data_IF_592381810449
#
_entry.id   IF_592381810449
#
_cell.length_a   1.000
_cell.length_b   1.000
_cell.length_c   1.000
_cell.angle_alpha   90.00
_cell.angle_beta   90.00
_cell.angle_gamma   90.00
#
_symmetry.space_group_name_H-M   'P 1'
#
loop_
_entity.id
_entity.type
_entity.pdbx_description
1 polymer ?
#
# COMPACT_ATOMS: atom_id res chain seq x y z
N UNK A 1 13.18 -3.81 -8.85
CA UNK A 1 11.83 -5.41 -9.11
C UNK A 1 11.91 -5.14 -10.52
N UNK A 2 11.30 -4.09 -12.01
CA UNK A 2 11.73 -4.56 -13.09
C UNK A 2 12.54 -5.37 -13.54
N UNK A 3 13.76 -4.35 -13.40
CA UNK A 3 15.01 -5.60 -13.80
C UNK A 3 14.93 -7.19 -13.44
N UNK A 4 14.80 -7.06 -12.13
CA UNK A 4 14.84 -8.48 -11.64
C UNK A 4 13.47 -9.43 -12.34
N UNK A 5 12.37 -8.90 -12.41
CA UNK A 5 11.24 -9.03 -13.23
C UNK A 5 11.41 -9.34 -14.56
N UNK A 6 12.14 -8.81 -15.33
CA UNK A 6 12.57 -9.02 -16.64
C UNK A 6 14.27 -10.48 -17.09
N UNK A 7 14.57 -10.46 -16.12
CA UNK A 7 15.54 -11.47 -16.04
C UNK A 7 15.03 -12.79 -15.64
N UNK A 8 13.75 -12.81 -14.56
CA UNK A 8 12.85 -14.19 -14.62
C UNK A 8 12.50 -14.75 -15.29
N UNK A 9 12.28 -14.13 -16.57
CA UNK A 9 10.93 -14.58 -17.68
C UNK A 9 9.96 -15.55 -17.22
N UNK A 10 9.50 -16.57 -17.95
CA UNK A 10 8.38 -17.52 -17.62
C UNK A 10 6.99 -16.85 -17.65
N UNK A 11 6.17 -16.85 -16.66
CA UNK A 11 4.80 -15.90 -16.40
C UNK A 11 5.75 -14.52 -15.53
N UNK A 12 6.41 -14.23 -15.95
CA UNK A 12 7.29 -13.45 -15.06
C UNK A 12 6.96 -12.13 -16.32
N UNK A 13 6.05 -11.20 -15.70
CA UNK A 13 5.64 -9.89 -16.87
C UNK A 13 5.32 -8.99 -15.78
N UNK A 14 6.08 -7.71 -16.47
CA UNK A 14 6.46 -6.34 -15.61
C UNK A 14 5.19 -5.22 -16.40
N UNK A 15 4.00 -6.04 -16.90
CA UNK A 15 2.92 -4.93 -17.68
C UNK A 15 1.77 -5.32 -18.04
N UNK A 16 0.85 -5.82 -16.75
CA UNK A 16 -0.37 -6.99 -16.60
C UNK A 16 -1.34 -5.86 -17.11
N UNK A 17 -2.28 -6.48 -17.61
CA UNK A 17 -3.80 -5.66 -18.15
C UNK A 17 -4.92 -6.30 -16.94
N UNK A 18 -5.59 -4.98 -16.36
CA UNK A 18 -6.91 -5.72 -15.00
C UNK A 18 -8.04 -6.30 -15.86
N UNK A 19 -8.11 -5.42 -17.14
CA UNK A 19 -9.32 -6.15 -18.26
C UNK A 19 -8.70 -5.44 -19.70
N UNK A 20 -9.57 -6.36 -20.92
CA UNK A 20 -9.28 -6.21 -22.03
C UNK A 20 -9.55 -4.60 -22.32
N UNK A 21 -8.48 -4.21 -23.51
CA UNK A 21 -8.45 -2.52 -23.97
C UNK A 21 -7.84 -1.69 -22.49
N UNK A 22 -7.47 -1.80 -21.21
CA UNK A 22 -6.37 -1.16 -20.12
C UNK A 22 -5.25 -0.96 -21.15
N UNK A 23 -5.14 0.08 -21.57
CA UNK A 23 -3.54 0.55 -22.75
C UNK A 23 -2.43 0.89 -21.27
N UNK A 24 -2.85 0.91 -19.92
CA UNK A 24 -2.04 1.28 -18.92
C UNK A 24 -1.15 0.37 -18.46
N UNK A 25 -1.73 -1.19 -18.01
CA UNK A 25 -1.24 -2.14 -17.74
C UNK A 25 -0.23 -1.99 -16.79
N UNK A 26 -0.89 -1.44 -15.40
CA UNK A 26 0.01 -0.89 -14.13
C UNK A 26 -0.15 -2.12 -13.59
N UNK A 27 -0.52 -3.42 -13.48
CA UNK A 27 -0.21 -4.35 -12.30
C UNK A 27 0.99 -4.90 -13.35
N UNK A 28 1.35 -5.79 -12.51
CA UNK A 28 2.67 -7.18 -12.59
C UNK A 28 2.34 -8.33 -12.34
N UNK A 29 2.76 -9.64 -12.94
CA UNK A 29 2.99 -10.92 -12.45
C UNK A 29 4.30 -11.29 -12.20
N UNK A 30 4.48 -11.23 -11.14
CA UNK A 30 5.74 -11.79 -9.77
C UNK A 30 6.23 -13.28 -9.76
N UNK A 31 7.16 -13.59 -10.90
CA UNK A 31 7.65 -15.03 -10.47
C UNK A 31 8.63 -15.31 -9.95
N UNK A 32 8.88 -16.27 -9.56
CA UNK A 32 10.26 -17.06 -8.88
C UNK A 32 11.39 -16.59 -9.56
N UNK A 33 12.35 -17.41 -9.20
CA UNK A 33 14.10 -17.22 -9.71
C UNK A 33 13.52 -18.74 -10.60
N UNK A 34 12.55 -19.60 -10.77
CA UNK A 34 12.01 -20.80 -11.85
C UNK A 34 11.15 -20.20 -12.88
N UNK A 35 10.62 -18.94 -13.36
CA UNK A 35 10.06 -18.27 -13.88
C UNK A 35 8.42 -18.40 -13.36
N UNK A 36 7.99 -19.60 -12.47
CA UNK A 36 6.92 -20.07 -12.22
C UNK A 36 6.05 -18.29 -11.23
N UNK A 37 4.94 -18.20 -11.58
CA UNK A 37 4.30 -16.90 -11.35
C UNK A 37 4.05 -17.13 -9.43
N UNK A 38 4.29 -16.01 -8.37
CA UNK A 38 4.09 -16.38 -7.10
C UNK A 38 3.03 -15.67 -7.17
N UNK A 39 3.10 -14.63 -7.44
CA UNK A 39 1.63 -13.34 -7.23
C UNK A 39 1.75 -12.32 -7.98
N UNK A 40 0.28 -12.02 -8.36
CA UNK A 40 -0.29 -10.31 -8.93
C UNK A 40 -1.43 -9.89 -8.66
N UNK A 41 -0.41 -9.18 -8.42
CA UNK A 41 -0.10 -7.80 -8.69
C UNK A 41 0.85 -7.83 -7.44
N UNK A 42 2.28 -7.68 -7.19
CA UNK A 42 3.06 -6.73 -6.55
C UNK A 42 3.34 -5.16 -6.69
N UNK A 43 2.52 -4.29 -5.79
CA UNK A 43 2.24 -3.08 -5.57
C UNK A 43 2.61 -1.73 -4.30
N UNK A 44 3.07 -0.98 -5.14
CA UNK A 44 3.78 0.03 -4.43
C UNK A 44 3.61 -0.17 -3.12
N UNK A 45 2.22 -0.53 -2.78
CA UNK A 45 2.12 -0.27 -0.88
C UNK A 45 2.34 -1.55 -0.05
N UNK A 46 1.82 -2.11 -1.07
CA UNK A 46 2.29 -4.23 -0.70
C UNK A 46 4.12 -3.89 0.12
N UNK A 47 5.18 -3.91 -1.36
CA UNK A 47 6.27 -3.35 -1.24
C UNK A 47 6.32 -2.01 0.41
N UNK A 48 5.96 -0.84 0.03
CA UNK A 48 6.10 -0.29 1.94
C UNK A 48 5.38 -0.62 3.09
N UNK A 49 4.47 -1.25 2.85
CA UNK A 49 3.93 -2.02 4.24
C UNK A 49 4.47 -3.36 4.67
N UNK A 50 4.86 -4.16 3.23
CA UNK A 50 5.08 -5.85 4.44
C UNK A 50 6.62 -5.75 4.00
N UNK A 51 7.10 -4.85 2.72
CA UNK A 51 8.59 -5.23 2.86
C UNK A 51 9.67 -3.78 3.72
N UNK A 52 9.41 -2.58 3.23
CA UNK A 52 10.45 -1.15 4.17
C UNK A 52 10.21 -1.00 5.64
N UNK A 53 8.69 -1.37 5.82
CA UNK A 53 7.79 -1.24 7.13
C UNK A 53 8.14 -1.93 8.07
N UNK A 54 8.89 -2.85 7.50
CA UNK A 54 9.04 -4.61 8.15
C UNK A 54 10.53 -4.67 8.45
N UNK A 55 11.02 -4.12 7.47
CA UNK A 55 12.77 -4.61 7.63
C UNK A 55 13.42 -5.42 6.64
N UNK A 56 11.90 -5.81 5.53
CA UNK A 56 12.06 -6.87 4.81
C UNK A 56 12.75 -6.74 3.56
N UNK A 57 13.55 -6.45 3.01
CA UNK A 57 14.95 -5.91 1.67
C UNK A 57 14.57 -7.22 0.74
N UNK A 58 14.11 -8.48 0.35
CA UNK A 58 14.25 -9.37 -0.15
C UNK A 58 13.06 -9.45 -0.75
N UNK A 59 12.28 -8.88 -2.09
CA UNK A 59 11.53 -9.07 -3.31
C UNK A 59 10.95 -10.49 -3.20
N UNK A 60 11.12 -11.84 -3.25
CA UNK A 60 10.94 -12.91 -3.04
C UNK A 60 9.98 -12.91 -2.15
N UNK A 61 10.27 -12.92 -0.62
CA UNK A 61 9.83 -12.93 0.57
C UNK A 61 8.61 -11.83 0.65
N UNK A 62 8.64 -10.79 0.32
CA UNK A 62 7.67 -9.77 0.46
C UNK A 62 6.60 -10.48 -0.53
N UNK A 63 6.72 -11.17 -2.11
CA UNK A 63 6.00 -11.54 -3.13
C UNK A 63 5.42 -13.00 -1.93
N UNK A 64 5.88 -13.86 -1.25
CA UNK A 64 5.37 -14.83 -0.70
C UNK A 64 4.37 -14.19 0.14
N UNK A 65 4.31 -13.47 1.30
CA UNK A 65 3.61 -12.38 2.28
C UNK A 65 2.19 -11.68 1.21
N UNK A 66 2.90 -11.12 0.71
CA UNK A 66 2.10 -10.77 -0.43
C UNK A 66 0.77 -11.86 -1.14
N UNK A 67 1.20 -13.22 -1.34
CA UNK A 67 -0.25 -14.37 -2.21
C UNK A 67 -0.60 -14.47 -0.98
N UNK A 68 0.03 -14.76 0.56
CA UNK A 68 -0.34 -15.33 1.68
C UNK A 68 -1.70 -14.39 2.12
N UNK A 69 -1.76 -12.87 2.16
CA UNK A 69 -2.19 -11.96 2.73
C UNK A 69 -3.58 -12.15 1.47
N UNK A 70 -3.27 -11.62 0.17
CA UNK A 70 -4.11 -11.94 -0.55
C UNK A 70 -4.91 -13.65 -0.73
N UNK A 71 -4.33 -14.43 -0.29
CA UNK A 71 -5.26 -15.83 -0.37
C UNK A 71 -6.14 -15.82 0.75
N UNK A 72 -5.43 -14.94 1.70
CA UNK A 72 -6.91 -14.30 3.21
C UNK A 72 -7.62 -13.66 2.55
N UNK A 73 -7.62 -12.75 1.97
CA UNK A 73 -8.28 -11.57 1.16
C UNK A 73 -8.24 -10.50 2.01
N UNK A 74 -7.06 -10.36 2.65
CA UNK A 74 -6.97 -9.02 3.22
C UNK A 74 -5.88 -7.97 2.85
N UNK A 75 -6.29 -6.42 3.15
CA UNK A 75 -5.78 -5.92 2.53
C UNK A 75 -4.09 -5.87 3.54
N UNK A 76 -3.21 -5.34 2.68
CA UNK A 76 -1.81 -5.57 2.23
C UNK A 76 -0.99 -4.09 3.60
N UNK A 77 -1.64 -3.26 3.52
CA UNK A 77 -1.84 -2.03 4.23
C UNK A 77 -2.03 -2.26 5.66
N UNK A 78 -3.10 -2.44 5.84
CA UNK A 78 -3.97 -3.05 6.87
C UNK A 78 -3.39 -4.19 7.81
N UNK A 79 -2.77 -5.12 7.18
CA UNK A 79 -1.70 -6.43 7.56
C UNK A 79 0.04 -6.13 8.16
N UNK A 80 0.19 -5.29 6.76
CA UNK A 80 1.68 -5.06 6.88
C UNK A 80 1.79 -3.91 7.87
N UNK A 81 0.87 -2.87 8.55
CA UNK A 81 1.03 -1.73 9.77
C UNK A 81 0.62 -2.99 10.78
N UNK A 82 -0.10 -3.81 10.57
CA UNK A 82 -0.36 -4.62 11.99
C UNK A 82 0.90 -5.76 12.26
N UNK A 83 1.62 -6.27 11.23
CA UNK A 83 2.88 -6.72 11.44
C UNK A 83 3.76 -5.41 12.49
N UNK A 84 3.96 -4.70 11.58
CA UNK A 84 4.96 -3.24 11.90
C UNK A 84 4.46 -2.94 13.29
N UNK A 85 3.13 -3.08 14.14
CA UNK A 85 2.93 -3.02 15.50
C UNK A 85 3.40 -4.39 16.68
N UNK A 86 3.00 -5.34 15.52
CA UNK A 86 3.22 -6.83 16.60
C UNK A 86 5.02 -7.03 16.64
N UNK A 87 5.36 -6.21 15.62
CA UNK A 87 7.19 -5.85 15.69
C UNK A 87 7.77 -5.56 16.50
N UNK A 88 7.03 -3.99 17.06
CA UNK A 88 7.37 -3.18 18.18
C UNK A 88 6.52 -3.77 19.74
N UNK A 89 5.62 -4.39 19.25
CA UNK A 89 4.94 -5.42 20.14
C UNK A 89 6.02 -6.52 20.92
N UNK A 90 7.01 -6.85 20.16
CA UNK A 90 7.69 -7.86 20.83
C UNK A 90 7.17 -9.02 19.79
N UNK A 91 6.67 -9.27 18.58
CA UNK A 91 6.21 -10.93 18.68
C UNK A 91 6.63 -11.17 17.10
N UNK A 92 7.48 -10.39 16.72
CA UNK A 92 8.40 -10.40 15.93
C UNK A 92 9.76 -9.78 15.84
N UNK A 93 11.18 -9.74 14.97
CA UNK A 93 12.00 -8.99 14.47
C UNK A 93 11.98 -8.17 13.30
N UNK A 94 12.25 -6.86 13.09
CA UNK A 94 12.36 -6.51 12.05
C UNK A 94 13.48 -7.10 10.98
N UNK A 95 13.04 -7.37 9.97
CA UNK A 95 13.69 -8.13 9.09
C UNK A 95 13.27 -9.60 9.36
N UNK A 96 12.27 -9.95 10.02
CA UNK A 96 11.83 -11.31 10.23
C UNK A 96 11.01 -11.73 8.87
N UNK A 97 11.14 -11.96 8.31
CA UNK A 97 10.19 -13.00 6.81
C UNK A 97 9.20 -14.07 7.61
N UNK A 98 10.21 -14.71 8.26
CA UNK A 98 9.90 -16.09 8.30
C UNK A 98 8.63 -16.00 9.23
N UNK A 99 8.97 -15.33 10.17
CA UNK A 99 8.10 -14.75 11.53
C UNK A 99 6.83 -14.23 11.04
N UNK A 100 7.06 -13.28 10.35
CA UNK A 100 6.08 -12.91 9.72
C UNK A 100 4.94 -13.79 9.06
N UNK A 101 5.49 -14.66 8.28
CA UNK A 101 4.65 -15.83 7.83
C UNK A 101 3.98 -16.25 8.59
N UNK A 102 5.10 -16.96 9.96
CA UNK A 102 3.78 -17.47 10.92
C UNK A 102 2.98 -16.50 11.64
N UNK A 103 3.00 -15.60 11.86
CA UNK A 103 1.84 -14.63 12.10
C UNK A 103 1.10 -14.60 11.04
N UNK A 104 0.49 -14.65 9.55
CA UNK A 104 -0.16 -14.57 8.81
C UNK A 104 -0.94 -16.33 9.07
N UNK A 105 -0.01 -17.18 9.11
CA UNK A 105 -1.21 -18.48 9.52
C UNK A 105 -1.50 -18.72 10.86
N UNK A 106 -1.29 -17.80 11.53
CA UNK A 106 -1.89 -17.72 12.79
C UNK A 106 -3.59 -16.75 12.88
N UNK A 107 -3.31 -16.03 11.70
CA UNK A 107 -4.51 -15.62 11.17
C UNK A 107 -5.74 -16.40 10.26
N UNK A 108 -4.44 -17.54 9.50
CA UNK A 108 -5.58 -18.46 8.79
C UNK A 108 -5.69 -19.32 9.75
N UNK A 109 -5.32 -19.53 10.74
CA UNK A 109 -5.86 -20.71 11.54
C UNK A 109 -7.05 -19.99 12.65
N UNK A 110 -6.94 -18.97 12.55
CA UNK A 110 -8.35 -18.20 13.38
C UNK A 110 -8.18 -17.94 15.37
N UNK A 111 -6.44 -18.42 14.86
CA UNK A 111 -6.35 -18.50 17.08
C UNK A 111 -5.95 -17.04 17.27
N UNK A 112 -6.47 -17.00 18.39
CA UNK A 112 -6.75 -15.91 19.47
C UNK A 112 -5.84 -14.85 19.14
N UNK A 113 -4.23 -14.88 19.06
CA UNK A 113 -3.83 -13.86 18.39
C UNK A 113 -3.94 -13.38 16.69
N UNK A 114 -4.04 -14.66 16.14
CA UNK A 114 -4.49 -14.24 14.44
C UNK A 114 -5.89 -13.33 14.51
N UNK A 115 -7.28 -13.72 15.41
CA UNK A 115 -7.78 -12.70 15.54
C UNK A 115 -7.73 -11.27 15.63
N UNK A 116 -6.35 -10.91 16.74
CA UNK A 116 -6.41 -9.29 16.55
C UNK A 116 -5.39 -9.29 15.78
N UNK A 117 -4.34 -9.54 14.83
CA UNK A 117 -3.69 -9.30 14.17
C UNK A 117 -4.83 -9.61 12.45
N UNK A 118 -5.38 -9.95 12.50
CA UNK A 118 -6.76 -9.74 11.28
C UNK A 118 -7.75 -9.03 11.32
N UNK A 119 -7.83 -8.67 12.27
CA UNK A 119 -8.26 -7.44 12.86
C UNK A 119 -7.61 -5.80 13.10
N UNK A 120 -6.65 -5.63 12.24
CA UNK A 120 -6.15 -4.75 11.62
C UNK A 120 -4.85 -4.05 12.93
N UNK A 121 -4.45 -3.09 12.22
CA UNK A 121 -3.26 -2.35 13.41
C UNK A 121 -3.88 -1.93 14.31
N UNK A 122 -4.75 -1.33 14.94
CA UNK A 122 -5.70 -0.62 15.82
C UNK A 122 -5.59 -2.14 16.85
N UNK A 123 -6.73 -2.37 16.50
CA UNK A 123 -7.05 -3.86 17.36
C UNK A 123 -5.41 -4.79 17.75
N UNK A 124 -4.35 -4.72 17.11
CA UNK A 124 -2.75 -5.31 17.66
C UNK A 124 -2.53 -4.27 18.32
N UNK A 125 -2.44 -3.13 17.99
CA UNK A 125 -1.78 -2.27 18.94
C UNK A 125 -2.80 -2.16 20.41
N UNK A 126 -3.91 -2.33 20.64
CA UNK A 126 -4.44 -2.11 22.04
C UNK A 126 -4.33 -3.53 22.56
N UNK A 127 -4.10 -4.90 21.79
CA UNK A 127 -3.72 -5.92 22.27
C UNK A 127 -2.55 -5.89 23.09
N UNK A 128 -1.85 -5.64 22.59
CA UNK A 128 -0.10 -5.29 22.83
C UNK A 128 0.08 -4.27 23.99
N UNK A 129 -0.96 -3.11 24.26
CA UNK A 129 -0.25 -2.22 24.87
C UNK A 129 0.56 -1.76 23.88
N UNK A 130 0.89 -1.57 22.76
CA UNK A 130 1.50 -0.36 21.72
C UNK A 130 1.16 1.06 21.20
N UNK A 131 1.52 2.29 22.32
CA UNK A 131 0.80 3.40 22.09
C UNK A 131 0.58 3.70 20.46
N UNK A 132 1.94 3.92 19.90
CA UNK A 132 2.36 4.18 18.57
C UNK A 132 1.69 3.40 17.33
N UNK A 133 0.58 3.82 17.19
CA UNK A 133 -0.25 3.49 16.22
C UNK A 133 -0.48 3.95 15.25
N UNK A 134 0.02 4.04 13.92
CA UNK A 134 0.01 5.22 12.66
C UNK A 134 -1.30 5.10 12.16
N UNK A 135 -2.59 5.23 12.61
CA UNK A 135 -3.63 4.80 11.77
C UNK A 135 -4.81 5.97 12.28
N UNK A 136 -5.26 6.19 10.91
CA UNK A 136 -6.32 7.32 11.17
C UNK A 136 -8.04 7.00 11.22
N UNK A 137 -9.01 7.58 11.98
CA UNK A 137 -10.49 6.88 12.05
C UNK A 137 -10.07 5.35 11.97
N UNK A 138 -9.54 4.67 12.92
CA UNK A 138 -9.55 3.03 13.00
C UNK A 138 -8.75 2.39 11.43
N UNK A 139 -8.31 2.99 10.60
CA UNK A 139 -7.46 2.45 9.54
C UNK A 139 -6.22 2.78 9.40
N UNK A 140 -5.48 2.09 9.10
CA UNK A 140 -4.03 2.17 8.96
C UNK A 140 -3.40 2.99 7.76
N UNK A 141 -2.41 3.83 8.36
CA UNK A 141 -1.46 5.04 7.01
C UNK A 141 -0.72 3.85 5.74
N UNK A 142 -0.82 4.46 5.11
CA UNK A 142 -0.57 3.86 3.67
C UNK A 142 1.10 4.24 3.71
N UNK A 143 1.83 3.84 2.24
CA UNK A 143 3.28 3.87 2.55
C UNK A 143 3.67 5.26 2.25
N UNK A 144 2.96 6.34 2.41
CA UNK A 144 3.58 7.93 2.94
C UNK A 144 3.17 8.92 3.76
N UNK A 145 4.69 8.86 4.67
CA UNK A 145 4.71 9.48 5.87
C UNK A 145 4.01 10.55 5.59
N UNK A 146 3.22 11.56 6.48
CA UNK A 146 2.81 12.70 6.50
C UNK A 146 3.62 13.52 7.28
N UNK A 147 4.62 13.24 7.18
CA UNK A 147 5.60 14.18 7.68
C UNK A 147 6.98 14.72 6.72
N UNK A 148 7.00 13.86 6.27
CA UNK A 148 7.58 14.18 4.41
C UNK A 148 6.45 15.09 3.56
N UNK A 149 5.29 14.39 3.48
CA UNK A 149 4.16 14.51 2.82
C UNK A 149 2.83 15.77 3.50
N UNK A 150 2.88 16.46 3.74
CA UNK A 150 2.05 17.64 4.98
C UNK A 150 0.59 17.87 4.42
N UNK A 151 0.52 17.59 2.90
CA UNK A 151 -0.76 17.18 2.28
C UNK A 151 -1.42 15.58 2.41
N UNK A 152 -0.91 14.82 2.36
CA UNK A 152 -1.41 13.45 2.66
C UNK A 152 -1.94 13.42 4.46
N UNK A 153 -0.77 14.45 5.43
CA UNK A 153 -1.72 14.23 6.51
C UNK A 153 -2.32 15.09 6.34
N UNK A 154 -2.88 16.16 5.76
CA UNK A 154 -4.48 16.63 5.66
C UNK A 154 -5.50 16.00 5.05
N UNK A 155 -4.84 15.03 3.99
CA UNK A 155 -5.96 13.86 3.23
C UNK A 155 -6.00 12.57 4.40
N UNK A 156 -5.24 12.61 5.14
CA UNK A 156 -5.47 10.92 6.08
C UNK A 156 -6.61 11.62 7.43
N UNK A 157 -6.30 12.84 7.90
CA UNK A 157 -7.08 14.00 9.26
C UNK A 157 -8.32 13.72 8.15
N UNK A 158 -8.84 14.39 6.73
CA UNK A 158 -10.01 14.36 6.62
C UNK A 158 -10.78 13.85 5.68
N UNK A 159 -10.51 12.61 5.28
CA UNK A 159 -10.79 11.81 4.29
C UNK A 159 -12.36 10.60 5.12
N UNK A 160 -13.35 10.94 4.41
CA UNK A 160 -14.30 9.90 5.46
C UNK A 160 -13.74 8.37 5.47
N UNK A 161 -13.12 7.73 4.85
CA UNK A 161 -12.59 6.44 4.42
C UNK A 161 -11.88 6.48 5.67
N UNK A 162 -10.75 6.84 6.22
CA UNK A 162 -9.99 6.70 7.10
C UNK A 162 -8.35 7.28 6.39
N UNK A 163 -6.96 7.06 6.83
CA UNK A 163 -5.85 7.22 6.04
C UNK A 163 -5.84 6.67 4.88
N UNK A 164 -6.74 6.98 3.88
CA UNK A 164 -6.25 6.73 2.62
C UNK A 164 -5.69 7.44 1.74
N UNK A 165 -4.76 7.52 0.99
CA UNK A 165 -3.94 8.00 0.29
C UNK A 165 -4.83 8.56 -1.42
N UNK A 166 -5.65 7.10 -1.32
CA UNK A 166 -5.86 7.50 -2.77
C UNK A 166 -7.17 8.41 -2.72
N UNK A 167 -7.71 9.22 -2.18
CA UNK A 167 -8.46 10.01 -1.46
C UNK A 167 -7.97 11.89 -1.94
N UNK A 168 -6.93 11.41 -1.65
CA UNK A 168 -6.20 12.93 -2.38
C UNK A 168 -4.93 12.97 -1.95
N UNK A 169 -3.84 12.16 -3.30
CA UNK A 169 -2.66 12.28 -3.07
C UNK A 169 -2.13 13.15 -3.29
N UNK A 170 -0.76 14.06 -2.47
CA UNK A 170 -0.77 15.42 -2.93
C UNK A 170 0.75 15.01 -3.26
N UNK A 171 1.36 13.70 -3.43
CA UNK A 171 2.96 13.67 -3.56
C UNK A 171 3.45 14.56 -5.09
N UNK A 172 2.74 14.58 -5.94
CA UNK A 172 3.12 15.08 -7.35
C UNK A 172 2.32 16.54 -7.38
N UNK A 173 2.01 16.89 -6.80
CA UNK A 173 1.73 18.64 -6.38
C UNK A 173 3.41 19.48 -6.04
N UNK A 174 3.28 20.51 -7.12
CA UNK A 174 4.53 21.19 -7.11
C UNK A 174 4.33 22.49 -6.02
N UNK A 175 4.57 21.99 -4.43
CA UNK A 175 4.76 22.62 -3.57
C UNK A 175 5.85 22.29 -2.71
N UNK A 176 6.21 23.15 -1.69
CA UNK A 176 7.04 22.42 -0.84
C UNK A 176 6.42 21.64 0.34
N UNK A 177 6.27 20.64 0.52
CA UNK A 177 5.60 19.48 1.20
C UNK A 177 5.84 19.34 2.66
N UNK A 178 7.20 20.24 3.04
CA UNK A 178 7.66 20.31 4.10
C UNK A 178 7.19 21.95 5.26
N UNK A 179 6.88 22.55 4.05
CA UNK A 179 6.12 23.66 4.36
C UNK A 179 4.72 23.35 4.84
N UNK A 180 4.13 23.75 6.26
CA UNK A 180 2.60 23.78 6.22
C UNK A 180 1.61 24.72 5.35
N UNK A 181 2.48 25.81 4.86
CA UNK A 181 1.60 26.70 3.81
C UNK A 181 1.17 25.70 2.46
N UNK A 182 0.17 26.24 1.93
CA UNK A 182 -0.33 25.68 0.86
C UNK A 182 -1.44 24.36 1.19
N UNK A 183 -0.80 23.38 1.66
CA UNK A 183 -0.71 21.93 2.15
C UNK A 183 -2.59 21.59 2.02
N UNK A 184 -3.68 22.72 2.60
CA UNK A 184 -4.92 22.75 2.24
C UNK A 184 -5.53 22.70 1.10
N UNK A 185 -4.91 23.80 0.55
CA UNK A 185 -5.27 24.09 -0.85
C UNK A 185 -4.66 23.60 -1.61
N UNK A 186 -3.99 22.54 -1.77
CA UNK A 186 -3.49 21.42 -2.68
C UNK A 186 -4.29 20.24 -2.59
N UNK A 187 -4.66 19.72 -1.58
CA UNK A 187 -5.67 18.91 -1.44
C UNK A 187 -7.04 19.12 -0.94
N UNK A 188 -7.38 20.28 -1.21
CA UNK A 188 -8.54 20.77 -1.81
C UNK A 188 -9.16 20.57 -3.27
N UNK A 189 -7.99 20.77 -4.26
CA UNK A 189 -7.68 20.52 -5.43
C UNK A 189 -7.85 19.67 -5.88
N UNK A 190 -6.95 18.80 -5.52
CA UNK A 190 -7.22 17.28 -5.87
C UNK A 190 -8.18 15.97 -5.35
N UNK A 191 -8.98 16.74 -4.32
CA UNK A 191 -10.34 15.77 -3.23
C UNK A 191 -11.35 16.45 -4.45
N UNK A 192 -11.63 17.84 -5.09
CA UNK A 192 -12.73 18.23 -5.77
C UNK A 192 -12.69 17.83 -7.30
N UNK A 193 -11.56 16.98 -7.73
CA UNK A 193 -11.24 16.07 -9.04
C UNK A 193 -11.89 14.65 -8.62
N UNK A 194 -11.66 14.43 -7.58
CA UNK A 194 -11.82 12.59 -6.96
C UNK A 194 -13.06 11.99 -6.71
N UNK A 195 -14.13 12.94 -6.55
CA UNK A 195 -15.59 12.28 -6.78
C UNK A 195 -15.90 11.87 -8.08
N UNK A 196 -16.06 12.67 -9.56
CA UNK A 196 -15.81 12.88 -10.36
C UNK A 196 -15.25 11.65 -11.21
N UNK A 197 -14.20 11.01 -10.75
CA UNK A 197 -13.55 9.42 -11.14
C UNK A 197 -14.16 8.46 -10.86
N UNK A 198 -14.68 8.89 -9.49
CA UNK A 198 -15.30 7.78 -8.72
C UNK A 198 -16.49 7.50 -9.72
N UNK A 199 -17.19 7.83 -9.76
CA UNK A 199 -18.72 7.92 -9.98
C UNK A 199 -19.05 7.57 -11.63
N UNK A 200 -17.69 7.64 -12.20
CA UNK A 200 -18.03 6.96 -13.71
C UNK A 200 -17.10 5.82 -13.74
N UNK A 201 -16.39 4.99 -12.92
CA UNK A 201 -16.37 3.84 -12.78
C UNK A 201 -15.52 2.96 -14.28
N UNK A 202 -15.02 4.48 -15.02
CA UNK A 202 -14.08 4.43 -15.95
C UNK A 202 -12.73 4.64 -15.89
N UNK A 203 -12.16 5.03 -14.84
CA UNK A 203 -11.20 6.00 -15.02
C UNK A 203 -10.04 4.98 -13.77
N UNK A 204 -9.21 4.00 -14.28
CA UNK A 204 -7.98 3.56 -13.24
C UNK A 204 -7.19 4.91 -12.99
N UNK A 205 -6.82 4.98 -12.26
CA UNK A 205 -5.93 6.50 -11.09
C UNK A 205 -4.95 6.42 -11.86
N UNK A 206 -4.20 5.45 -12.96
CA UNK A 206 -2.70 5.62 -13.30
C UNK A 206 -2.83 6.49 -15.09
N UNK A 207 -3.71 6.28 -15.34
CA UNK A 207 -4.22 6.67 -16.91
C UNK A 207 -4.38 8.01 -16.65
N UNK A 208 -4.76 8.96 -15.72
CA UNK A 208 -5.05 10.27 -15.39
C UNK A 208 -3.77 10.99 -15.66
N UNK A 209 -2.89 10.37 -14.76
CA UNK A 209 -1.60 11.08 -14.85
C UNK A 209 -1.26 11.35 -16.19
N UNK A 210 -0.80 10.85 -17.27
CA UNK A 210 -0.98 11.02 -18.46
C UNK A 210 -1.53 12.34 -19.05
N UNK A 211 -2.77 12.84 -18.68
CA UNK A 211 -3.96 13.34 -18.76
C UNK A 211 -3.60 15.06 -17.96
N UNK A 212 -3.04 14.64 -16.79
CA UNK A 212 -3.09 15.69 -15.91
C UNK A 212 -1.51 16.56 -17.28
N UNK A 213 -0.52 15.26 -17.39
CA UNK A 213 0.36 15.91 -18.37
C UNK A 213 0.05 17.10 -19.92
N UNK A 214 -0.81 16.35 -20.22
CA UNK A 214 -1.36 16.78 -21.37
C UNK A 214 -1.80 18.32 -21.01
N UNK A 215 -2.23 18.43 -19.82
CA UNK A 215 -3.27 20.02 -19.89
C UNK A 215 -2.05 21.18 -19.19
N UNK A 216 -0.89 20.82 -19.08
CA UNK A 216 0.17 21.74 -18.97
C UNK A 216 1.27 21.50 -20.00
N UNK A 217 0.48 21.03 -21.15
CA UNK A 217 1.36 21.40 -22.33
C UNK A 217 0.34 22.65 -23.13
N UNK A 218 -0.63 23.18 -22.84
CA UNK A 218 -1.14 23.87 -23.65
C UNK A 218 -1.52 25.49 -22.56
N UNK A 219 -0.31 25.72 -21.90
CA UNK A 219 -0.41 26.88 -21.57
C UNK A 219 1.22 27.47 -21.93
#
# INVERSE_FOLDING_TARGET
MRELMLERGGDSDTSHACMSGCIIRCSNCFASTTGELIVSPVEFETIGLVGSNLGIDNLDDIARLNWEINDLGLDTIEVGAALGVAAEGGLLEFGDADRAMTLLHEIRSGTTLGKVLGNGVVATGRHLNVERVAAVKGQAMSAYDPRAIKGNGVTYATSPQGADHTCGNCIRAEIDHLSPEGQVECRVIIKSRWPVMTLWALFCLVGLVLQVLLVHLET
#
